data_IF_625786910350
#
_entry.id   IF_625786910350
#
_cell.length_a   1.000
_cell.length_b   1.000
_cell.length_c   1.000
_cell.angle_alpha   90.00
_cell.angle_beta   90.00
_cell.angle_gamma   90.00
#
_symmetry.space_group_name_H-M   'P 1'
#
loop_
_entity.id
_entity.type
_entity.pdbx_description
1 polymer ?
#
# COMPACT_ATOMS: atom_id res chain seq x y z
N UNK A 1 -1.83 -9.40 0.38
CA UNK A 1 -2.56 -10.98 0.75
C UNK A 1 -2.92 -12.13 0.06
N UNK A 2 -2.79 -12.97 -0.46
CA UNK A 2 -3.44 -14.20 -1.14
C UNK A 2 -4.41 -14.67 -0.25
N UNK A 3 -5.89 -14.24 -0.36
CA UNK A 3 -7.22 -14.32 0.10
C UNK A 3 -7.71 -15.86 -0.50
N UNK A 4 -7.22 -16.69 1.17
CA UNK A 4 -7.57 -18.20 0.76
C UNK A 4 -8.94 -18.76 0.15
N UNK A 5 -10.23 -17.77 0.49
CA UNK A 5 -11.70 -17.69 0.15
C UNK A 5 -11.84 -17.49 -1.87
N UNK A 6 -10.83 -16.59 -2.30
CA UNK A 6 -11.30 -16.47 -3.71
C UNK A 6 -9.61 -16.89 -4.52
N UNK A 7 -8.39 -16.74 -3.92
CA UNK A 7 -7.21 -17.21 -4.52
C UNK A 7 -7.01 -15.74 -4.97
N UNK A 8 -7.50 -14.66 -4.87
CA UNK A 8 -6.81 -12.81 -5.34
C UNK A 8 -6.08 -12.59 -4.51
N UNK A 9 -5.18 -12.11 -5.18
CA UNK A 9 -4.43 -11.07 -4.98
C UNK A 9 -5.04 -9.95 -4.06
N UNK A 10 -5.26 -9.50 -2.83
CA UNK A 10 -5.50 -8.66 -2.13
C UNK A 10 -4.97 -7.52 -1.50
N UNK A 11 -4.90 -6.17 -1.51
CA UNK A 11 -3.85 -4.69 -1.11
C UNK A 11 -4.20 -4.81 0.45
N UNK A 12 -3.55 -5.29 1.17
CA UNK A 12 -3.76 -5.37 2.95
C UNK A 12 -3.71 -4.08 3.57
N UNK A 13 -3.13 -3.17 2.55
CA UNK A 13 -3.21 -1.13 3.43
C UNK A 13 -2.29 -0.63 2.55
N UNK A 14 -1.98 0.78 2.59
CA UNK A 14 -0.67 1.29 2.23
C UNK A 14 -0.06 2.01 3.65
N UNK A 15 1.32 1.97 3.51
CA UNK A 15 2.30 2.16 4.91
C UNK A 15 1.90 3.75 4.69
N UNK A 16 1.18 4.05 5.72
CA UNK A 16 0.87 5.67 5.96
C UNK A 16 2.08 6.23 7.02
N UNK A 17 3.02 5.59 7.44
CA UNK A 17 3.79 5.89 8.77
C UNK A 17 4.29 4.58 9.86
N UNK A 18 5.14 5.27 10.68
CA UNK A 18 5.97 4.09 11.61
C UNK A 18 6.06 5.20 13.08
N UNK A 19 6.23 4.57 13.78
CA UNK A 19 5.96 5.27 15.17
C UNK A 19 7.35 6.47 15.34
N UNK A 20 8.49 6.18 14.80
CA UNK A 20 9.59 6.78 15.33
C UNK A 20 10.44 7.23 13.76
N UNK A 21 11.60 8.20 14.25
CA UNK A 21 13.22 8.03 13.76
C UNK A 21 14.14 6.87 14.59
N UNK A 22 14.88 6.73 13.74
CA UNK A 22 15.73 5.66 14.75
C UNK A 22 17.21 6.29 13.99
N UNK A 23 18.26 6.17 15.02
CA UNK A 23 19.95 5.86 15.14
C UNK A 23 19.95 4.79 14.78
N UNK A 24 21.69 4.49 13.76
CA UNK A 24 22.81 3.89 13.97
C UNK A 24 23.91 4.17 15.28
N UNK A 25 24.12 5.34 15.18
CA UNK A 25 25.15 5.79 16.29
C UNK A 25 24.78 7.21 17.44
N UNK A 26 23.41 7.37 17.29
CA UNK A 26 23.14 8.20 18.28
C UNK A 26 23.81 9.66 18.42
N UNK A 27 24.01 10.08 17.30
CA UNK A 27 24.91 11.37 17.36
C UNK A 27 24.36 12.39 16.68
N UNK A 28 24.96 12.95 15.93
CA UNK A 28 24.12 14.36 15.45
C UNK A 28 23.58 13.86 13.71
N UNK A 29 23.52 12.97 13.35
CA UNK A 29 22.31 12.36 12.37
C UNK A 29 20.79 12.62 12.27
N UNK A 30 20.36 12.70 11.32
CA UNK A 30 19.15 13.04 11.18
C UNK A 30 18.03 11.88 11.65
N UNK A 31 19.04 10.71 11.75
CA UNK A 31 17.95 9.75 11.70
C UNK A 31 17.44 8.87 10.59
N UNK A 32 16.96 7.72 10.26
CA UNK A 32 15.88 7.24 9.29
C UNK A 32 14.47 6.67 9.65
N UNK A 33 13.47 6.66 8.67
CA UNK A 33 12.18 5.84 9.64
C UNK A 33 11.92 4.72 8.86
N UNK A 34 12.44 3.85 8.87
CA UNK A 34 11.55 2.23 8.79
C UNK A 34 10.78 1.90 9.57
N UNK A 35 10.35 0.26 9.33
CA UNK A 35 9.42 -0.89 9.81
C UNK A 35 10.69 -1.33 10.63
N UNK A 36 10.66 -1.74 11.40
CA UNK A 36 11.59 -2.85 12.17
C UNK A 36 10.95 -4.28 12.98
N UNK A 37 11.48 -5.22 12.34
CA UNK A 37 10.77 -6.10 13.23
C UNK A 37 11.81 -6.14 14.83
N UNK A 38 13.26 -5.90 14.54
CA UNK A 38 13.45 -5.18 16.01
C UNK A 38 14.70 -4.11 15.94
N UNK A 39 14.29 -3.38 17.00
CA UNK A 39 15.00 -2.00 17.01
C UNK A 39 15.99 -2.06 18.81
N UNK A 40 15.98 -3.23 18.83
CA UNK A 40 17.07 -3.78 19.95
C UNK A 40 18.64 -2.83 19.19
N UNK A 41 19.53 -2.71 20.11
CA UNK A 41 20.77 -1.79 19.61
C UNK A 41 20.63 -0.46 18.95
N UNK A 42 19.67 -0.20 18.82
CA UNK A 42 19.56 0.94 18.02
C UNK A 42 19.22 2.40 18.91
N UNK A 43 19.34 3.39 18.93
CA UNK A 43 18.59 5.00 18.97
C UNK A 43 17.28 5.25 18.19
N UNK A 44 16.29 5.80 19.61
CA UNK A 44 15.47 6.30 19.09
C UNK A 44 14.68 7.55 19.65
N UNK A 45 14.40 8.73 18.64
CA UNK A 45 14.44 9.94 19.00
C UNK A 45 14.51 10.71 17.78
N UNK A 46 15.55 12.07 17.98
CA UNK A 46 15.45 12.82 16.57
C UNK A 46 16.89 13.42 16.75
N UNK A 47 17.32 14.21 16.38
CA UNK A 47 18.46 14.76 15.83
C UNK A 47 19.29 15.25 16.89
N UNK A 48 20.10 14.81 17.52
CA UNK A 48 20.95 15.01 18.88
C UNK A 48 20.25 15.04 19.92
N UNK A 49 18.71 13.93 20.36
CA UNK A 49 18.26 13.81 21.25
C UNK A 49 17.91 12.33 20.97
N UNK A 50 18.81 11.43 20.94
CA UNK A 50 18.67 9.84 20.86
C UNK A 50 18.83 9.20 22.23
N UNK A 51 17.49 8.01 22.50
CA UNK A 51 17.45 7.18 23.38
C UNK A 51 17.71 6.11 22.54
N UNK A 52 19.23 5.33 23.06
CA UNK A 52 19.29 4.41 23.25
C UNK A 52 18.16 2.95 23.73
N UNK A 53 17.88 2.45 22.96
CA UNK A 53 17.36 0.48 22.96
C UNK A 53 17.99 -0.06 23.02
N UNK A 54 18.35 -0.69 24.42
CA UNK A 54 18.96 -1.98 25.00
C UNK A 54 18.79 -3.37 24.09
N UNK A 55 19.82 -3.66 23.60
CA UNK A 55 19.62 -5.21 22.93
C UNK A 55 19.37 -6.08 23.62
N UNK A 56 18.72 -7.46 23.82
CA UNK A 56 18.69 -8.01 24.63
C UNK A 56 17.89 -9.41 23.90
N UNK A 57 17.56 -10.32 24.78
CA UNK A 57 17.53 -11.99 23.75
C UNK A 57 15.88 -11.67 23.61
N UNK A 58 14.88 -10.76 23.63
CA UNK A 58 13.80 -10.44 23.34
C UNK A 58 13.64 -9.17 21.80
N UNK A 59 12.82 -9.87 20.95
CA UNK A 59 12.61 -8.81 20.17
C UNK A 59 12.19 -7.50 20.64
N UNK A 60 12.43 -6.32 19.96
CA UNK A 60 11.75 -4.94 20.20
C UNK A 60 11.08 -4.10 19.07
N UNK A 61 9.59 -4.98 18.71
CA UNK A 61 9.36 -4.67 17.62
C UNK A 61 8.76 -3.00 17.64
N UNK A 62 9.35 -2.15 16.26
CA UNK A 62 8.55 -1.23 16.09
C UNK A 62 7.10 -1.18 15.59
N UNK A 63 6.50 0.07 15.28
CA UNK A 63 4.63 -0.36 14.68
C UNK A 63 4.43 0.29 13.65
N UNK A 64 3.65 0.28 12.47
CA UNK A 64 3.45 0.95 11.60
C UNK A 64 2.47 1.08 11.45
N UNK A 65 1.72 2.10 10.71
CA UNK A 65 0.25 2.88 10.96
C UNK A 65 -0.06 2.44 9.39
N UNK A 66 -1.63 2.03 8.98
CA UNK A 66 -1.73 1.50 7.47
C UNK A 66 -3.40 2.51 6.99
N UNK A 67 -3.53 2.94 6.33
CA UNK A 67 -4.90 2.52 5.57
C UNK A 67 -5.70 1.95 5.48
N UNK A 68 -6.95 1.59 5.94
CA UNK A 68 -7.84 0.11 5.10
C UNK A 68 -8.01 0.81 4.06
N UNK A 69 -7.80 0.07 3.18
CA UNK A 69 -7.91 0.27 1.77
C UNK A 69 -9.66 -0.39 1.88
N UNK A 70 -9.88 -1.58 2.55
CA UNK A 70 -11.59 -1.89 2.44
C UNK A 70 -12.52 -0.66 3.49
N UNK A 71 -11.74 0.31 4.14
CA UNK A 71 -13.11 0.93 4.15
C UNK A 71 -13.27 1.79 2.87
N UNK A 72 -12.42 2.59 1.82
CA UNK A 72 -12.68 3.14 1.00
C UNK A 72 -13.11 2.43 -0.57
N UNK A 73 -13.68 1.25 -0.41
CA UNK A 73 -13.75 0.30 -1.56
C UNK A 73 -14.81 0.82 -2.63
N UNK A 74 -15.81 1.69 -2.02
CA UNK A 74 -16.88 2.23 -2.45
C UNK A 74 -16.13 3.18 -4.01
N UNK A 75 -15.19 4.33 -3.20
CA UNK A 75 -14.99 4.99 -3.34
C UNK A 75 -13.71 5.21 -4.57
N UNK A 76 -12.88 3.68 -4.27
CA UNK A 76 -12.20 3.36 -5.45
C UNK A 76 -12.84 2.55 -6.21
N UNK A 77 -13.63 1.78 -6.38
CA UNK A 77 -14.22 1.30 -7.04
C UNK A 77 -15.30 2.61 -8.45
N UNK A 78 -15.47 3.81 -7.82
CA UNK A 78 -16.46 4.68 -8.53
C UNK A 78 -15.09 5.49 -9.57
N UNK A 79 -13.73 5.16 -9.02
CA UNK A 79 -12.40 6.20 -9.51
C UNK A 79 -12.26 5.20 -10.43
N UNK A 80 -12.36 3.62 -10.49
CA UNK A 80 -11.79 3.01 -11.48
C UNK A 80 -12.76 2.44 -12.46
N UNK A 81 -13.02 2.79 -13.44
CA UNK A 81 -14.14 2.79 -14.91
C UNK A 81 -13.85 1.11 -14.86
N UNK A 82 -14.87 -0.03 -14.99
CA UNK A 82 -15.18 -1.00 -14.92
C UNK A 82 -14.16 -1.61 -16.48
N UNK A 83 -12.94 -2.45 -16.76
CA UNK A 83 -12.49 -2.56 -17.93
C UNK A 83 -13.76 -3.53 -19.07
N UNK A 84 -14.50 -3.63 -18.41
CA UNK A 84 -15.66 -4.71 -19.40
C UNK A 84 -16.45 -4.09 -19.50
N UNK A 85 -16.63 -2.62 -19.27
CA UNK A 85 -17.99 -1.46 -20.18
C UNK A 85 -16.71 -1.16 -20.91
N UNK A 86 -15.91 -1.07 -21.25
CA UNK A 86 -14.99 -0.27 -22.68
C UNK A 86 -14.91 -1.01 -23.42
N UNK A 87 -14.59 -2.64 -23.14
CA UNK A 87 -15.27 -4.11 -24.13
C UNK A 87 -16.45 -4.29 -24.45
N UNK A 88 -17.13 -3.63 -23.63
CA UNK A 88 -19.14 -3.54 -24.30
C UNK A 88 -18.93 -2.70 -24.83
N UNK A 89 -18.80 -1.26 -24.65
CA UNK A 89 -18.91 0.25 -25.53
C UNK A 89 -18.19 -0.18 -26.98
N UNK A 90 -16.72 -0.44 -26.89
CA UNK A 90 -16.00 -1.07 -28.64
C UNK A 90 -17.06 -1.94 -29.07
N UNK A 91 -16.90 -3.24 -28.47
CA UNK A 91 -17.52 -4.41 -29.23
C UNK A 91 -18.98 -3.82 -30.11
N UNK A 92 -19.85 -3.44 -29.27
CA UNK A 92 -21.09 -2.67 -29.97
C UNK A 92 -21.18 -1.40 -30.50
N UNK A 93 -20.15 -0.67 -30.63
CA UNK A 93 -19.89 -0.07 -31.74
C UNK A 93 -19.92 -0.59 -33.17
N UNK A 94 -18.62 -1.50 -33.15
CA UNK A 94 -18.09 -2.68 -34.00
C UNK A 94 -18.86 -3.19 -34.76
N UNK A 95 -19.92 -3.90 -33.65
CA UNK A 95 -20.91 -5.14 -34.33
C UNK A 95 -22.31 -3.86 -34.99
N UNK A 96 -22.62 -2.71 -34.20
CA UNK A 96 -23.56 -1.67 -34.93
C UNK A 96 -22.90 -0.93 -36.52
N UNK A 97 -21.25 -1.05 -36.58
CA UNK A 97 -20.87 -0.38 -37.95
C UNK A 97 -21.03 -1.58 -39.08
N UNK A 98 -21.13 -2.49 -38.64
CA UNK A 98 -20.76 -3.75 -39.49
C UNK A 98 -22.47 -3.94 -39.50
N UNK A 99 -23.43 -3.71 -38.74
CA UNK A 99 -24.89 -4.04 -39.62
C UNK A 99 -25.27 -2.58 -40.41
N UNK A 100 -24.58 -1.59 -39.86
CA UNK A 100 -25.00 -0.20 -41.26
C UNK A 100 -24.40 -0.67 -42.44
N UNK A 101 -23.06 -1.01 -41.91
CA UNK A 101 -22.56 -1.42 -43.50
C UNK A 101 -23.00 -2.58 -44.51
N UNK A 102 -23.61 -3.75 -43.87
CA UNK A 102 -24.41 -4.64 -44.05
C UNK A 102 -25.61 -4.09 -44.91
N UNK A 103 -26.72 -3.04 -44.38
CA UNK A 103 -27.63 -2.93 -44.75
C UNK A 103 -27.54 -1.35 -45.79
N UNK A 104 -26.61 -0.97 -46.37
CA UNK A 104 -26.57 -0.33 -47.15
C UNK A 104 -25.69 -0.79 -48.30
N UNK A 105 -25.71 -1.98 -48.38
CA UNK A 105 -25.38 -2.83 -49.56
C UNK A 105 -26.75 -3.56 -50.33
#
# INVERSE_FOLDING_TARGET
>A
ILDPVDSLWKLAGINAGVDGFYSLTGGADTGFRAVLFDKGGLYVGTQNQWTPVAEGPNYVPSRFYATQVSAYQDWVQALIPEPRAYALVTGGLLIAEAIRRRARQ
#
